data_IF_619288321230
#
_entry.id   IF_619288321230
#
_cell.length_a   1.000
_cell.length_b   1.000
_cell.length_c   1.000
_cell.angle_alpha   90.00
_cell.angle_beta   90.00
_cell.angle_gamma   90.00
#
_symmetry.space_group_name_H-M   'P 1'
#
loop_
_entity.id
_entity.type
_entity.pdbx_description
1 polymer ?
#
# COMPACT_ATOMS: atom_id res chain seq x y z
N UNK A 1 -4.02 -1.68 29.51
CA UNK A 1 -2.48 -2.13 29.50
C UNK A 1 -2.32 -4.28 29.28
N UNK A 2 -2.62 -5.07 28.94
CA UNK A 2 -2.55 -6.37 28.95
C UNK A 2 -1.37 -6.73 29.18
N UNK A 3 -1.34 -7.78 30.40
CA UNK A 3 0.40 -7.98 30.54
C UNK A 3 1.01 -9.26 29.80
N UNK A 4 2.31 -8.70 29.80
CA UNK A 4 3.41 -9.64 29.39
C UNK A 4 2.91 -11.23 29.19
N UNK A 5 2.17 -11.48 30.81
CA UNK A 5 1.70 -13.09 30.65
C UNK A 5 0.82 -13.24 29.84
N UNK A 6 -0.71 -12.10 29.69
CA UNK A 6 -1.39 -12.38 28.69
C UNK A 6 -0.87 -12.87 27.01
N UNK A 7 -0.08 -11.85 26.60
CA UNK A 7 0.80 -11.86 25.34
C UNK A 7 1.48 -13.24 25.57
N UNK A 8 1.86 -13.47 26.36
CA UNK A 8 2.48 -14.89 26.44
C UNK A 8 1.66 -16.36 25.82
N UNK A 9 0.56 -15.94 26.77
CA UNK A 9 -0.71 -16.51 26.91
C UNK A 9 -1.15 -17.20 25.12
N UNK A 10 -1.35 -15.11 24.36
CA UNK A 10 -1.59 -15.42 22.74
C UNK A 10 -0.87 -16.08 22.25
N UNK A 11 0.52 -15.62 22.17
CA UNK A 11 1.60 -16.45 21.66
C UNK A 11 1.79 -17.91 21.66
N UNK A 12 1.39 -18.47 22.62
CA UNK A 12 1.36 -20.23 23.18
C UNK A 12 -0.06 -20.50 22.19
N UNK A 13 -1.11 -19.34 22.06
CA UNK A 13 -2.19 -20.05 21.44
C UNK A 13 -1.90 -19.98 19.85
N UNK A 14 -1.22 -18.37 19.48
CA UNK A 14 -1.17 -18.65 17.83
C UNK A 14 0.23 -20.24 17.22
N UNK A 15 0.95 -20.43 18.60
CA UNK A 15 2.01 -21.50 18.06
C UNK A 15 0.90 -22.68 18.20
N UNK A 16 -0.06 -22.98 19.14
CA UNK A 16 -0.64 -23.91 18.77
C UNK A 16 -1.77 -24.10 17.49
N UNK A 17 -1.90 -22.74 17.43
CA UNK A 17 -3.19 -22.90 15.91
C UNK A 17 -1.92 -22.91 14.69
N UNK A 18 -0.85 -22.39 14.77
CA UNK A 18 -0.02 -23.16 13.89
C UNK A 18 0.57 -24.57 13.36
N UNK A 19 0.63 -25.50 14.65
CA UNK A 19 1.03 -26.66 15.06
C UNK A 19 -0.38 -27.63 14.29
N UNK A 20 -1.39 -27.01 14.72
CA UNK A 20 -2.31 -27.62 13.50
C UNK A 20 -2.65 -27.54 12.25
N UNK A 21 -2.43 -26.28 11.76
CA UNK A 21 -2.04 -25.81 10.30
C UNK A 21 -1.01 -26.83 9.74
N UNK A 22 -0.02 -26.87 10.48
CA UNK A 22 0.90 -27.44 9.56
C UNK A 22 0.48 -29.14 9.28
N UNK A 23 0.02 -30.30 9.60
CA UNK A 23 -1.00 -31.61 9.00
C UNK A 23 -1.71 -31.33 7.92
N UNK A 24 -2.75 -30.61 7.96
CA UNK A 24 -3.45 -30.16 7.04
C UNK A 24 -2.72 -29.71 5.58
N UNK A 25 -1.84 -28.83 5.95
CA UNK A 25 -0.97 -28.48 4.63
C UNK A 25 -0.14 -30.03 4.27
N UNK A 26 0.60 -30.34 4.46
CA UNK A 26 0.70 -32.03 4.72
C UNK A 26 -0.12 -32.92 3.91
N UNK A 27 -1.16 -33.36 4.88
CA UNK A 27 -2.33 -33.90 3.83
C UNK A 27 -2.89 -33.21 2.56
N UNK A 28 -2.96 -31.81 2.21
CA UNK A 28 -3.36 -31.25 1.35
C UNK A 28 -2.31 -32.02 -0.01
N UNK A 29 -0.77 -31.42 0.06
CA UNK A 29 0.35 -31.91 -0.70
C UNK A 29 -0.05 -33.31 -1.09
N UNK A 30 -0.36 -34.48 -0.23
CA UNK A 30 -0.70 -35.68 -0.30
C UNK A 30 -1.71 -36.06 -1.15
N UNK A 31 -2.80 -34.92 -1.51
CA UNK A 31 -4.05 -35.28 -1.55
C UNK A 31 -3.81 -35.79 -3.48
N UNK A 32 -4.71 -37.11 -3.46
CA UNK A 32 -4.57 -37.86 -4.95
C UNK A 32 -6.09 -37.71 -4.73
N UNK A 33 -6.66 -37.53 -6.12
CA UNK A 33 -8.63 -37.41 -6.52
C UNK A 33 -8.14 -38.80 -6.31
N UNK A 34 -8.86 -40.11 -5.72
CA UNK A 34 -9.78 -41.32 -6.05
C UNK A 34 -11.07 -41.38 -6.94
N UNK A 35 -11.11 -42.44 -7.44
CA UNK A 35 -11.57 -42.17 -8.71
C UNK A 35 -13.33 -42.16 -8.50
N UNK A 36 -14.25 -41.01 -9.13
CA UNK A 36 -15.06 -40.83 -8.49
C UNK A 36 -15.36 -39.84 -7.49
N UNK A 37 -14.60 -39.49 -6.86
CA UNK A 37 -14.40 -38.19 -5.66
C UNK A 37 -14.65 -37.08 -5.69
N UNK A 38 -14.57 -36.68 -6.89
CA UNK A 38 -14.67 -35.16 -6.89
C UNK A 38 -13.23 -34.66 -7.04
N UNK A 39 -13.37 -33.20 -6.91
CA UNK A 39 -12.29 -32.33 -6.57
C UNK A 39 -12.56 -31.19 -5.35
N UNK A 40 -14.17 -31.90 -5.10
CA UNK A 40 -14.30 -30.95 -4.11
C UNK A 40 -13.90 -31.33 -2.21
N UNK A 41 -13.20 -32.22 -2.15
CA UNK A 41 -12.81 -32.38 -0.60
C UNK A 41 -11.43 -32.04 -0.62
N UNK A 42 -10.80 -31.83 -1.91
CA UNK A 42 -9.45 -30.84 -2.11
C UNK A 42 -9.78 -29.31 -1.85
N UNK A 43 -10.77 -29.21 -2.44
CA UNK A 43 -10.98 -27.47 -2.39
C UNK A 43 -11.26 -27.07 -0.94
N UNK A 44 -12.23 -27.97 -0.31
CA UNK A 44 -12.52 -28.26 1.19
C UNK A 44 -11.77 -27.77 2.27
N UNK A 45 -10.61 -28.87 1.81
CA UNK A 45 -9.29 -28.90 2.61
C UNK A 45 -8.41 -27.31 2.32
N UNK A 46 -8.73 -26.73 1.27
CA UNK A 46 -7.98 -25.96 0.70
C UNK A 46 -8.76 -24.67 1.54
N UNK A 47 -9.67 -24.66 1.34
CA UNK A 47 -10.43 -23.44 2.03
C UNK A 47 -10.10 -23.55 3.66
N UNK A 48 -10.30 -24.43 4.26
CA UNK A 48 -10.16 -25.00 5.49
C UNK A 48 -8.55 -24.49 5.90
N UNK A 49 -7.53 -24.43 5.29
CA UNK A 49 -6.38 -24.17 5.75
C UNK A 49 -6.21 -22.77 5.54
N UNK A 50 -6.88 -21.83 4.45
CA UNK A 50 -6.68 -21.17 3.67
C UNK A 50 -7.18 -20.18 4.97
N UNK A 51 -8.29 -20.49 5.93
CA UNK A 51 -9.30 -19.52 6.44
C UNK A 51 -8.49 -19.71 7.65
N UNK A 52 -8.31 -20.75 8.17
CA UNK A 52 -7.15 -21.12 9.56
C UNK A 52 -5.68 -20.20 9.85
N UNK A 53 -5.22 -19.97 8.74
CA UNK A 53 -3.83 -19.37 8.21
C UNK A 53 -4.40 -17.55 7.98
N UNK A 54 -4.86 -17.24 7.43
CA UNK A 54 -5.89 -15.78 7.83
C UNK A 54 -6.39 -15.19 8.92
N UNK A 55 -7.03 -16.35 10.19
CA UNK A 55 -6.89 -16.28 11.54
C UNK A 55 -5.65 -15.85 12.09
N UNK A 56 -5.01 -16.68 11.68
CA UNK A 56 -3.35 -16.90 12.52
C UNK A 56 -2.58 -15.44 11.96
N UNK A 57 -2.55 -15.08 10.87
CA UNK A 57 -2.18 -14.17 10.45
C UNK A 57 -2.87 -12.75 10.80
N UNK A 58 -4.33 -12.86 11.26
CA UNK A 58 -4.71 -11.30 11.77
C UNK A 58 -4.39 -11.77 13.41
N UNK A 59 -4.59 -12.54 14.44
CA UNK A 59 -3.76 -12.53 15.12
C UNK A 59 -2.39 -12.46 15.85
N UNK A 60 -1.40 -12.73 14.23
CA UNK A 60 0.11 -12.21 14.79
C UNK A 60 0.04 -10.72 14.60
N UNK A 61 -0.61 -10.19 13.78
CA UNK A 61 -1.26 -8.85 13.16
C UNK A 61 -1.09 -7.94 14.84
N UNK A 62 -2.22 -8.59 15.52
CA UNK A 62 -2.53 -7.50 16.45
C UNK A 62 -1.56 -7.97 17.23
N UNK A 63 -0.91 -8.77 18.01
CA UNK A 63 -0.05 -9.43 18.34
C UNK A 63 1.65 -8.63 18.10
N UNK A 64 2.08 -8.27 16.59
CA UNK A 64 2.79 -7.34 16.51
C UNK A 64 2.50 -5.79 17.03
N UNK A 65 1.22 -5.28 16.80
CA UNK A 65 1.34 -4.21 18.07
C UNK A 65 1.35 -4.12 19.53
N UNK A 66 0.96 -5.08 19.72
CA UNK A 66 1.14 -4.99 21.36
C UNK A 66 2.85 -5.39 21.52
N UNK A 67 3.34 -6.34 20.47
CA UNK A 67 5.05 -6.17 20.58
C UNK A 67 5.70 -4.57 20.70
N UNK A 68 5.49 -4.17 19.61
CA UNK A 68 5.55 -3.12 18.98
C UNK A 68 5.59 -1.72 20.22
N UNK A 69 4.51 -1.83 20.78
CA UNK A 69 4.00 -0.92 22.05
C UNK A 69 5.17 -1.20 23.52
N UNK A 70 6.03 -2.58 23.21
CA UNK A 70 6.35 -2.98 24.39
C UNK A 70 7.55 -2.93 23.93
N UNK A 71 8.34 -2.86 22.78
CA UNK A 71 9.67 -2.23 22.62
C UNK A 71 9.79 -0.54 22.58
N UNK A 72 8.78 0.03 22.05
CA UNK A 72 8.75 1.49 22.32
C UNK A 72 8.31 1.88 23.54
N UNK A 73 7.99 1.20 24.78
CA UNK A 73 8.14 1.06 25.77
C UNK A 73 9.74 1.18 26.67
N UNK A 74 10.37 0.20 25.60
CA UNK A 74 12.24 0.28 25.81
C UNK A 74 13.16 1.36 25.90
N UNK A 75 12.27 2.25 24.76
CA UNK A 75 13.40 2.96 24.59
C UNK A 75 12.99 4.45 25.51
N UNK A 76 12.12 4.74 26.07
CA UNK A 76 11.64 5.36 27.19
C UNK A 76 12.49 5.51 28.75
N UNK A 77 12.55 4.38 28.89
CA UNK A 77 12.82 3.75 30.29
C UNK A 77 14.65 3.39 30.05
N UNK A 78 14.89 4.77 30.61
CA UNK A 78 16.70 4.80 30.55
C UNK A 78 17.15 4.02 32.39
N UNK A 79 17.55 3.03 32.36
CA UNK A 79 18.45 2.05 33.07
C UNK A 79 18.17 2.19 34.83
N UNK A 80 17.77 1.17 34.65
CA UNK A 80 18.35 0.56 36.16
C UNK A 80 17.62 -0.25 37.06
N UNK A 81 16.22 -0.68 36.72
CA UNK A 81 15.93 -1.27 37.83
C UNK A 81 14.66 -3.04 37.43
N UNK A 82 14.64 -3.42 36.19
CA UNK A 82 14.41 -4.76 36.37
C UNK A 82 14.56 -5.75 34.81
N UNK A 83 15.74 -5.92 35.29
CA UNK A 83 16.55 -6.34 34.36
C UNK A 83 15.41 -8.10 33.91
N UNK A 84 15.28 -8.66 35.04
CA UNK A 84 14.43 -9.61 34.59
C UNK A 84 13.48 -9.52 34.00
N UNK A 85 12.41 -8.68 33.95
CA UNK A 85 10.97 -8.53 33.53
C UNK A 85 11.49 -8.06 31.53
N UNK A 86 12.79 -7.14 31.96
CA UNK A 86 13.53 -6.86 30.46
C UNK A 86 13.94 -8.29 29.51
N UNK A 87 14.15 -9.19 30.17
CA UNK A 87 14.61 -10.15 29.68
C UNK A 87 13.28 -11.08 29.32
N UNK A 88 12.48 -11.09 29.94
CA UNK A 88 10.96 -12.03 29.75
C UNK A 88 10.63 -11.18 28.74
N UNK A 89 10.50 -9.57 28.24
CA UNK A 89 10.16 -9.00 27.08
C UNK A 89 11.05 -9.48 26.07
N UNK A 90 12.86 -9.53 25.79
CA UNK A 90 13.10 -9.74 25.36
C UNK A 90 12.93 -11.13 24.47
N UNK A 91 12.35 -12.17 25.06
CA UNK A 91 12.03 -13.31 24.41
C UNK A 91 10.86 -13.37 24.21
N UNK A 92 9.58 -12.79 24.65
CA UNK A 92 8.58 -12.89 23.95
C UNK A 92 8.64 -12.22 22.63
N UNK A 93 9.55 -10.75 22.45
CA UNK A 93 10.03 -10.20 20.85
C UNK A 93 10.44 -10.85 19.87
N UNK A 94 11.30 -12.17 20.56
CA UNK A 94 11.74 -13.48 20.01
C UNK A 94 11.56 -14.08 19.67
N UNK A 95 10.29 -14.88 20.31
CA UNK A 95 9.04 -15.88 20.02
C UNK A 95 8.18 -15.25 18.99
N UNK A 96 7.72 -14.29 19.19
CA UNK A 96 7.01 -13.38 17.66
C UNK A 96 7.21 -13.73 16.66
N UNK A 97 9.01 -13.12 16.59
CA UNK A 97 9.26 -12.84 15.14
C UNK A 97 9.50 -14.64 14.56
N UNK A 98 9.81 -15.57 15.48
CA UNK A 98 10.16 -16.35 14.93
C UNK A 98 9.02 -17.40 14.76
N UNK A 99 7.54 -16.75 15.29
CA UNK A 99 6.04 -17.21 14.65
C UNK A 99 5.43 -16.66 13.46
N UNK A 100 6.29 -15.21 13.02
CA UNK A 100 5.85 -14.49 12.14
C UNK A 100 6.57 -15.17 10.99
N UNK A 101 8.30 -15.80 10.76
CA UNK A 101 8.34 -16.48 10.18
C UNK A 101 7.95 -17.85 9.70
N UNK A 102 7.25 -18.41 10.78
CA UNK A 102 7.23 -20.00 10.70
C UNK A 102 5.87 -19.77 9.72
N UNK A 103 4.76 -18.68 10.25
CA UNK A 103 4.08 -18.43 9.41
C UNK A 103 4.00 -18.26 7.74
N UNK A 104 4.91 -17.00 7.61
CA UNK A 104 6.01 -16.93 6.23
C UNK A 104 5.90 -18.24 5.53
N UNK A 105 6.28 -19.29 6.04
CA UNK A 105 6.77 -20.80 6.04
C UNK A 105 5.93 -21.54 5.89
N UNK A 106 5.24 -21.62 6.61
CA UNK A 106 3.74 -22.13 6.02
C UNK A 106 2.78 -21.61 5.28
N UNK A 107 2.60 -20.59 4.78
CA UNK A 107 2.19 -19.95 3.62
C UNK A 107 2.69 -20.59 2.32
N UNK A 108 4.01 -20.18 2.23
CA UNK A 108 5.18 -20.61 1.48
C UNK A 108 4.60 -22.20 0.72
N UNK A 109 4.26 -23.19 2.08
CA UNK A 109 4.47 -24.77 1.70
C UNK A 109 3.13 -24.74 1.59
N UNK A 110 1.74 -24.06 2.11
CA UNK A 110 0.44 -23.92 1.62
C UNK A 110 0.41 -23.66 -0.17
N UNK A 111 0.82 -22.98 -0.41
CA UNK A 111 1.22 -22.61 -2.03
C UNK A 111 1.31 -23.64 -3.25
N UNK A 112 2.36 -23.92 -2.45
CA UNK A 112 3.75 -25.01 -2.72
C UNK A 112 2.60 -26.48 -2.49
N UNK A 113 1.93 -26.80 -1.81
CA UNK A 113 1.03 -27.75 -1.36
C UNK A 113 -0.48 -28.08 -2.55
N UNK A 114 -0.99 -26.68 -2.32
CA UNK A 114 -1.97 -26.42 -3.83
C UNK A 114 -1.44 -26.88 -5.00
N UNK A 115 -0.43 -26.47 -5.45
CA UNK A 115 0.17 -26.56 -6.63
C UNK A 115 0.77 -28.32 -7.27
N UNK A 116 0.99 -28.73 -6.09
CA UNK A 116 1.21 -30.08 -6.11
C UNK A 116 0.08 -30.95 -5.81
N UNK A 117 -1.24 -30.41 -5.39
CA UNK A 117 -2.52 -31.50 -5.40
C UNK A 117 -3.02 -31.14 -6.33
N UNK A 118 -3.09 -30.07 -7.28
CA UNK A 118 -3.70 -29.53 -8.34
C UNK A 118 -2.93 -30.59 -9.66
N UNK A 119 -1.26 -30.41 -9.67
CA UNK A 119 -1.10 -31.52 -11.07
C UNK A 119 -1.29 -32.87 -10.07
N UNK A 120 -0.94 -33.42 -9.53
CA UNK A 120 -1.92 -34.52 -8.32
C UNK A 120 -3.21 -35.23 -9.21
N UNK A 121 -3.92 -34.00 -9.31
CA UNK A 121 -5.29 -34.12 -9.08
C UNK A 121 -5.52 -34.54 -10.79
N UNK A 122 -5.02 -33.12 -12.11
CA UNK A 122 -4.51 -33.43 -12.96
C UNK A 122 -3.98 -34.37 -13.34
N UNK A 123 -3.51 -35.26 -12.99
CA UNK A 123 -2.71 -36.85 -13.41
C UNK A 123 -3.88 -37.59 -13.71
N UNK A 124 -4.62 -37.16 -12.12
CA UNK A 124 -5.86 -38.62 -12.09
C UNK A 124 -6.72 -38.45 -12.90
N UNK A 125 -7.18 -37.26 -13.56
CA UNK A 125 -8.12 -37.20 -14.33
C UNK A 125 -7.45 -37.47 -15.71
N UNK A 126 -6.05 -37.50 -16.16
CA UNK A 126 -5.58 -37.80 -17.14
C UNK A 126 -5.42 -39.52 -16.97
N UNK A 127 -5.35 -40.35 -16.06
CA UNK A 127 -5.71 -41.61 -16.07
C UNK A 127 -7.26 -41.92 -16.15
N UNK A 128 -8.10 -41.57 -15.53
CA UNK A 128 -9.45 -42.10 -15.66
C UNK A 128 -9.74 -41.52 -17.01
N UNK A 129 -9.43 -40.33 -17.85
CA UNK A 129 -9.44 -40.55 -19.26
C UNK A 129 -9.17 -41.29 -20.40
N UNK A 130 -8.58 -41.91 -19.93
CA UNK A 130 -7.19 -43.16 -20.43
C UNK A 130 -8.06 -44.82 -20.32
N UNK A 131 -8.64 -44.56 -19.27
CA UNK A 131 -9.63 -45.85 -18.69
C UNK A 131 -10.83 -45.76 -19.49
N UNK A 132 -11.42 -44.50 -19.82
CA UNK A 132 -12.90 -44.53 -20.35
C UNK A 132 -12.43 -44.93 -21.84
N UNK A 133 -11.68 -44.42 -22.24
CA UNK A 133 -11.59 -44.39 -23.99
C UNK A 133 -11.17 -45.81 -24.24
N UNK A 134 -10.00 -46.68 -23.23
CA UNK A 134 -10.31 -47.94 -23.47
C UNK A 134 -11.26 -49.04 -23.12
N UNK A 135 -12.05 -48.72 -22.32
CA UNK A 135 -13.23 -49.00 -22.52
C UNK A 135 -14.11 -49.07 -23.40
N UNK A 136 -14.24 -48.14 -23.89
CA UNK A 136 -15.60 -47.31 -25.28
C UNK A 136 -15.24 -48.02 -26.57
N UNK A 137 -13.46 -48.22 -26.59
CA UNK A 137 -12.61 -49.01 -27.73
C UNK A 137 -12.87 -50.70 -27.93
N UNK A 138 -13.17 -51.30 -26.28
CA UNK A 138 -13.41 -52.67 -26.48
C UNK A 138 -15.02 -53.16 -26.30
N UNK A 139 -15.92 -52.03 -26.38
CA UNK A 139 -17.26 -52.10 -26.35
C UNK A 139 -17.72 -51.95 -27.66
N UNK A 140 -17.18 -50.77 -28.74
CA UNK A 140 -17.07 -50.63 -29.76
C UNK A 140 -17.49 -52.36 -30.71
N UNK A 141 -15.81 -52.97 -30.57
CA UNK A 141 -15.63 -53.94 -30.96
C UNK A 141 -16.44 -54.92 -31.50
N UNK A 142 -17.51 -55.49 -30.23
CA UNK A 142 -18.37 -56.19 -29.82
C UNK A 142 -19.80 -55.87 -30.57
N UNK A 143 -20.08 -55.11 -31.16
CA UNK A 143 -21.16 -54.45 -31.53
C UNK A 143 -21.27 -54.95 -33.56
N UNK A 144 -20.22 -55.06 -33.77
CA UNK A 144 -20.00 -55.59 -35.25
C UNK A 144 -20.38 -57.15 -35.59
N UNK A 145 -20.24 -57.86 -35.16
CA UNK A 145 -20.88 -59.14 -35.23
C UNK A 145 -21.96 -59.75 -35.51
N UNK A 146 -23.42 -59.17 -35.66
CA UNK A 146 -24.22 -59.59 -36.08
C UNK A 146 -24.87 -59.32 -37.41
N UNK A 147 -24.30 -59.87 -37.98
CA UNK A 147 -25.23 -59.48 -39.81
C UNK A 147 -25.19 -60.97 -40.40
N UNK A 148 -26.20 -61.04 -40.34
CA UNK A 148 -27.77 -62.87 -41.13
C UNK A 148 -28.34 -62.70 -40.47
N UNK A 149 -29.52 -61.27 -40.97
CA UNK A 149 -31.14 -61.23 -40.65
C UNK A 149 -31.52 -61.63 -42.06
N UNK A 150 -32.73 -62.83 -41.72
CA UNK A 150 -33.30 -62.65 -43.10
C UNK A 150 -34.44 -61.96 -43.71
N UNK A 151 -35.11 -61.96 -44.81
CA UNK A 151 -35.15 -60.80 -45.30
C UNK A 151 -36.87 -60.29 -44.90
N UNK A 152 -37.49 -61.15 -44.21
CA UNK A 152 -38.59 -61.39 -43.38
C UNK A 152 -38.30 -60.02 -42.18
N UNK A 153 -37.01 -60.43 -41.55
CA UNK A 153 -36.71 -59.49 -40.26
C UNK A 153 -35.96 -58.54 -40.69
N UNK A 154 -35.87 -58.10 -41.92
CA UNK A 154 -35.25 -57.04 -42.55
C UNK A 154 -36.44 -55.68 -42.90
N UNK A 155 -38.00 -56.38 -43.18
CA UNK A 155 -38.93 -55.19 -43.25
C UNK A 155 -39.70 -55.61 -41.92
N UNK A 156 -39.36 -56.72 -40.65
CA UNK A 156 -40.41 -56.10 -39.86
C UNK A 156 -38.77 -55.28 -38.76
N UNK A 157 -37.86 -55.14 -38.79
CA UNK A 157 -36.47 -54.32 -38.46
C UNK A 157 -37.09 -53.03 -39.12
N UNK A 158 -37.24 -52.92 -40.72
CA UNK A 158 -37.60 -51.35 -41.37
C UNK A 158 -38.35 -51.06 -40.36
N UNK A 159 -39.89 -51.89 -40.06
CA UNK A 159 -40.83 -50.97 -39.05
C UNK A 159 -40.61 -50.91 -38.16
N UNK A 160 -39.81 -51.40 -37.36
CA UNK A 160 -39.33 -51.37 -35.97
C UNK A 160 -38.29 -49.99 -36.04
N UNK A 161 -37.86 -49.91 -36.80
CA UNK A 161 -36.39 -48.70 -37.13
C UNK A 161 -37.62 -47.33 -37.11
N UNK A 162 -38.47 -47.50 -38.38
CA UNK A 162 -39.59 -46.45 -38.57
C UNK A 162 -39.86 -45.83 -37.28
N UNK A 163 -40.39 -47.18 -36.20
CA UNK A 163 -40.80 -46.39 -35.00
C UNK A 163 -40.43 -46.10 -34.18
N UNK A 164 -38.90 -46.59 -33.99
CA UNK A 164 -37.61 -46.02 -33.03
C UNK A 164 -37.02 -44.75 -33.64
N UNK A 165 -37.18 -44.26 -34.95
CA UNK A 165 -36.83 -42.99 -35.57
C UNK A 165 -37.57 -42.05 -35.37
N UNK A 166 -39.02 -42.39 -35.17
CA UNK A 166 -40.03 -41.41 -34.65
C UNK A 166 -40.30 -40.99 -32.92
N UNK A 167 -39.24 -42.25 -32.30
CA UNK A 167 -39.56 -42.32 -30.96
C UNK A 167 -38.45 -41.20 -30.42
N UNK A 168 -37.58 -41.30 -31.38
CA UNK A 168 -36.31 -40.95 -31.26
C UNK A 168 -36.12 -39.25 -31.82
N UNK A 169 -36.79 -38.60 -32.44
CA UNK A 169 -37.68 -38.04 -32.89
C UNK A 169 -38.25 -36.60 -31.81
N UNK A 170 -39.17 -37.65 -31.67
CA UNK A 170 -40.28 -37.33 -30.32
C UNK A 170 -39.05 -36.71 -29.26
N UNK A 171 -38.31 -37.57 -28.53
CA UNK A 171 -37.26 -37.52 -27.78
C UNK A 171 -36.25 -36.19 -27.95
N UNK A 172 -35.86 -36.10 -28.96
CA UNK A 172 -35.25 -34.74 -29.67
C UNK A 172 -35.43 -33.71 -29.60
N UNK A 173 -37.18 -34.04 -29.79
CA UNK A 173 -37.87 -32.35 -30.07
C UNK A 173 -37.93 -31.86 -28.36
N UNK A 174 -38.27 -33.35 -27.38
CA UNK A 174 -38.70 -33.28 -26.09
C UNK A 174 -37.31 -32.57 -25.67
N UNK A 175 -36.31 -32.95 -26.12
CA UNK A 175 -34.70 -32.61 -25.48
C UNK A 175 -34.55 -30.99 -25.97
N UNK A 176 -35.19 -30.89 -27.12
CA UNK A 176 -34.23 -29.40 -27.73
C UNK A 176 -35.66 -28.68 -27.12
N UNK A 177 -36.82 -28.82 -26.52
CA UNK A 177 -37.63 -27.96 -26.03
C UNK A 177 -37.04 -27.84 -24.69
N UNK A 178 -36.47 -28.50 -23.68
CA UNK A 178 -36.14 -28.30 -22.16
C UNK A 178 -35.00 -27.79 -22.60
N UNK A 179 -33.95 -27.82 -23.23
CA UNK A 179 -32.78 -26.87 -23.78
C UNK A 179 -33.16 -25.92 -24.07
N UNK A 180 -34.39 -25.47 -25.44
CA UNK A 180 -35.05 -23.73 -25.16
C UNK A 180 -35.18 -23.25 -23.92
N UNK A 181 -36.06 -24.13 -23.07
CA UNK A 181 -36.29 -23.63 -21.61
C UNK A 181 -35.35 -23.20 -20.87
N UNK A 182 -33.94 -23.43 -21.02
CA UNK A 182 -32.92 -23.76 -20.18
C UNK A 182 -31.99 -22.66 -20.85
N UNK A 183 -32.30 -22.68 -21.93
CA UNK A 183 -31.43 -21.01 -22.80
C UNK A 183 -32.35 -20.08 -22.33
N UNK A 184 -33.75 -19.92 -22.10
CA UNK A 184 -34.64 -19.26 -21.58
C UNK A 184 -33.93 -18.51 -20.60
N UNK A 185 -34.35 -19.67 -19.39
CA UNK A 185 -33.78 -19.13 -18.31
C UNK A 185 -32.31 -18.13 -18.31
N UNK A 186 -31.62 -19.24 -18.62
CA UNK A 186 -30.14 -18.54 -18.92
C UNK A 186 -29.95 -16.90 -19.53
N UNK A 187 -31.17 -17.06 -20.89
CA UNK A 187 -30.87 -15.36 -20.98
C UNK A 187 -31.95 -14.50 -19.98
N UNK A 188 -32.55 -14.95 -19.32
CA UNK A 188 -33.69 -14.60 -17.81
C UNK A 188 -32.41 -13.98 -17.45
N UNK A 189 -31.69 -14.77 -16.49
CA UNK A 189 -30.71 -14.24 -15.60
C UNK A 189 -29.57 -13.64 -15.96
N UNK A 190 -29.08 -14.08 -17.62
CA UNK A 190 -28.02 -12.47 -17.97
C UNK A 190 -28.37 -11.36 -17.88
N UNK A 191 -30.28 -11.24 -18.24
CA UNK A 191 -30.64 -10.01 -18.33
C UNK A 191 -31.01 -9.32 -16.91
N UNK A 192 -31.09 -10.14 -15.58
CA UNK A 192 -31.05 -9.44 -14.23
C UNK A 192 -29.77 -9.56 -14.15
N UNK A 193 -28.88 -10.24 -14.43
CA UNK A 193 -27.61 -9.68 -14.21
C UNK A 193 -26.90 -8.38 -14.63
N UNK A 194 -27.28 -8.11 -15.95
CA UNK A 194 -27.46 -6.95 -16.92
C UNK A 194 -27.91 -5.39 -16.22
N UNK A 195 -29.29 -5.82 -15.17
CA UNK A 195 -30.08 -5.06 -14.65
C UNK A 195 -29.56 -4.31 -13.38
N UNK A 196 -28.83 -5.66 -12.63
CA UNK A 196 -28.20 -5.42 -11.28
C UNK A 196 -26.94 -4.87 -11.97
N UNK A 197 -25.87 -5.44 -12.66
CA UNK A 197 -24.82 -4.22 -12.71
C UNK A 197 -25.27 -2.89 -13.33
N UNK A 198 -26.46 -2.46 -14.01
CA UNK A 198 -26.60 -1.23 -14.06
C UNK A 198 -27.21 -0.73 -12.95
N UNK A 199 -27.59 -1.29 -11.76
CA UNK A 199 -28.24 -0.70 -11.02
C UNK A 199 -26.94 -0.36 -10.04
N UNK A 200 -25.72 -1.30 -10.03
CA UNK A 200 -24.15 -0.74 -9.21
C UNK A 200 -23.98 0.08 -9.95
N UNK A 201 -24.03 0.58 -11.07
CA UNK A 201 -23.23 1.47 -12.03
C UNK A 201 -23.85 2.87 -11.49
N UNK A 202 -25.54 3.01 -11.25
CA UNK A 202 -25.81 4.08 -10.65
C UNK A 202 -25.56 4.21 -9.42
N UNK A 203 -25.22 3.30 -8.23
CA UNK A 203 -25.20 3.56 -7.25
C UNK A 203 -23.29 4.15 -7.26
N UNK A 204 -22.66 3.62 -8.11
CA UNK A 204 -21.11 4.20 -8.00
C UNK A 204 -21.40 6.07 -8.37
N UNK A 205 -22.31 6.03 -9.50
CA UNK A 205 -22.53 7.72 -10.14
C UNK A 205 -22.67 8.42 -8.55
N UNK A 206 -23.92 7.94 -7.93
CA UNK A 206 -24.35 8.19 -6.90
C UNK A 206 -22.97 8.44 -5.80
N UNK A 207 -22.21 7.79 -5.47
CA UNK A 207 -21.40 7.85 -4.50
C UNK A 207 -20.03 8.59 -5.13
N UNK A 208 -19.52 8.61 -6.43
CA UNK A 208 -18.68 9.71 -6.92
C UNK A 208 -19.22 11.00 -6.72
N UNK A 209 -20.23 11.30 -6.91
CA UNK A 209 -21.26 12.45 -7.01
C UNK A 209 -20.80 13.21 -5.43
N UNK A 210 -21.00 12.03 -4.23
CA UNK A 210 -20.89 11.79 -2.79
C UNK A 210 -19.89 12.41 -2.51
N UNK A 211 -18.84 11.62 -3.02
CA UNK A 211 -17.45 11.81 -2.58
C UNK A 211 -16.49 13.19 -3.85
N UNK A 212 -17.16 13.67 -4.88
CA UNK A 212 -17.35 15.02 -5.39
C UNK A 212 -17.43 16.19 -4.43
N UNK A 213 -18.50 15.58 -4.11
CA UNK A 213 -19.44 16.82 -3.18
C UNK A 213 -18.27 17.08 -2.00
N UNK A 214 -17.84 16.06 -1.22
CA UNK A 214 -17.25 15.96 0.13
C UNK A 214 -15.65 16.42 -0.24
N UNK A 215 -15.13 16.08 -1.74
CA UNK A 215 -13.87 16.79 -1.98
C UNK A 215 -14.38 18.60 -2.12
N UNK A 216 -15.40 18.35 -2.84
CA UNK A 216 -15.25 20.26 -2.55
C UNK A 216 -15.83 21.03 -1.35
N UNK A 217 -16.14 19.74 -0.56
CA UNK A 217 -16.75 20.97 0.95
C UNK A 217 -15.03 21.06 1.49
N UNK A 218 -13.84 19.85 1.17
CA UNK A 218 -13.00 19.69 1.92
C UNK A 218 -11.99 20.68 1.29
N UNK A 219 -11.97 20.90 -0.01
CA UNK A 219 -11.42 21.78 -1.03
C UNK A 219 -12.15 23.43 -0.60
N UNK A 220 -13.36 23.30 -0.75
CA UNK A 220 -13.60 25.18 -0.40
C UNK A 220 -13.70 25.56 1.29
N UNK A 221 -13.83 24.33 2.23
CA UNK A 221 -13.16 24.41 3.49
C UNK A 221 -11.72 25.16 3.45
N UNK A 222 -10.11 24.18 2.78
CA UNK A 222 -9.16 24.39 3.15
C UNK A 222 -8.72 25.34 2.51
N UNK A 223 -8.96 25.98 1.29
CA UNK A 223 -9.03 27.22 0.62
C UNK A 223 -9.81 28.30 1.04
N UNK A 224 -10.34 28.36 1.93
CA UNK A 224 -11.37 29.69 2.16
C UNK A 224 -10.07 30.11 3.84
N UNK A 225 -9.50 28.75 4.22
CA UNK A 225 -8.48 29.10 5.56
C UNK A 225 -7.24 29.51 5.13
N UNK A 226 -6.53 29.03 3.79
CA UNK A 226 -5.01 29.27 3.51
C UNK A 226 -5.84 30.65 2.26
N UNK A 227 -6.43 31.40 2.33
CA UNK A 227 -6.82 32.55 1.71
C UNK A 227 -6.94 33.68 3.03
N UNK A 228 -7.57 33.52 4.23
CA UNK A 228 -7.07 34.15 5.59
C UNK A 228 -5.78 33.94 6.14
N UNK A 229 -5.30 32.91 6.08
CA UNK A 229 -3.68 33.12 6.29
C UNK A 229 -2.65 33.86 5.37
N UNK A 230 -2.72 33.53 4.07
CA UNK A 230 -2.27 34.79 2.92
C UNK A 230 -2.05 35.88 3.06
N UNK A 231 -3.94 36.31 3.90
CA UNK A 231 -4.44 38.18 3.50
C UNK A 231 -3.17 38.32 5.02
N UNK A 232 -3.49 37.39 5.59
CA UNK A 232 -3.12 38.23 7.19
C UNK A 232 -1.00 37.91 7.64
N UNK A 233 -0.69 37.06 6.18
CA UNK A 233 0.48 37.09 6.29
C UNK A 233 1.37 38.27 5.32
N UNK A 234 0.68 38.61 4.17
CA UNK A 234 0.71 39.93 3.59
C UNK A 234 0.55 41.38 4.21
N UNK A 235 -0.65 41.28 5.30
CA UNK A 235 -0.59 42.75 6.15
C UNK A 235 0.59 42.52 7.12
N UNK A 236 1.13 40.98 7.87
CA UNK A 236 1.95 40.69 8.60
C UNK A 236 3.23 41.53 8.19
N UNK A 237 3.73 41.14 6.91
CA UNK A 237 4.92 41.58 6.32
C UNK A 237 4.84 42.79 5.66
N UNK A 238 4.07 43.42 5.30
CA UNK A 238 3.57 44.74 5.00
C UNK A 238 3.79 46.11 6.39
N UNK A 239 3.66 45.62 7.68
CA UNK A 239 3.87 46.24 8.73
C UNK A 239 4.99 45.71 9.26
N UNK A 240 5.42 44.73 9.40
CA UNK A 240 6.98 44.64 9.39
C UNK A 240 8.14 45.52 8.59
N UNK A 241 7.98 45.66 7.30
CA UNK A 241 8.28 46.59 6.26
C UNK A 241 8.11 48.21 6.33
N UNK A 242 6.82 48.46 7.19
CA UNK A 242 6.80 50.03 7.62
C UNK A 242 7.34 50.00 8.62
N UNK A 243 7.63 49.40 9.29
CA UNK A 243 8.33 49.19 10.78
C UNK A 243 10.21 49.38 10.53
N UNK A 244 10.47 48.76 9.82
CA UNK A 244 12.33 48.33 9.04
C UNK A 244 12.21 49.57 9.10
N UNK A 245 11.40 50.18 7.91
CA UNK A 245 11.54 52.00 7.28
C UNK A 245 11.62 52.83 7.99
N UNK A 246 10.03 52.67 9.22
CA UNK A 246 10.52 53.95 10.12
C UNK A 246 11.66 53.92 11.13
N UNK A 247 11.99 52.74 11.48
CA UNK A 247 12.74 52.37 12.32
C UNK A 247 14.54 52.53 12.57
N UNK A 248 14.28 51.58 11.39
CA UNK A 248 16.06 51.54 11.07
C UNK A 248 16.25 52.28 9.50
N UNK A 249 15.74 53.03 8.90
CA UNK A 249 15.73 53.75 8.10
C UNK A 249 15.68 55.65 8.08
N UNK A 250 15.17 55.42 9.31
CA UNK A 250 14.98 57.20 9.97
C UNK A 250 16.12 57.61 10.95
N UNK A 251 16.09 56.44 12.15
CA UNK A 251 16.85 56.31 13.38
C UNK A 251 18.80 56.71 12.75
N UNK A 252 19.08 55.56 12.76
CA UNK A 252 20.20 55.16 12.51
C UNK A 252 21.23 55.99 11.21
N UNK A 253 20.00 55.99 10.04
CA UNK A 253 20.40 56.73 8.67
C UNK A 253 20.77 57.79 9.31
N UNK A 254 19.59 58.88 10.01
CA UNK A 254 20.07 60.51 10.42
C UNK A 254 21.58 60.19 10.94
N UNK A 255 21.74 59.20 12.27
CA UNK A 255 23.17 58.94 12.73
C UNK A 255 24.48 58.95 11.78
N UNK A 256 23.91 57.79 10.49
CA UNK A 256 24.54 57.41 9.08
C UNK A 256 25.11 58.92 8.47
N UNK A 257 24.34 59.76 8.54
CA UNK A 257 24.38 60.92 7.74
C UNK A 257 25.24 62.42 8.43
N UNK A 258 24.75 62.19 9.95
CA UNK A 258 25.58 63.15 11.11
C UNK A 258 26.94 62.55 11.13
N UNK A 259 27.62 61.44 11.32
CA UNK A 259 28.80 60.40 11.64
C UNK A 259 30.10 61.41 10.85
N UNK A 260 29.27 61.18 9.73
CA UNK A 260 30.59 61.40 8.33
C UNK A 260 30.31 62.88 8.20
N UNK A 261 29.25 63.90 8.67
CA UNK A 261 29.26 64.87 8.58
C UNK A 261 30.32 65.57 9.76
N UNK A 262 30.27 64.81 10.79
CA UNK A 262 30.69 65.26 11.95
C UNK A 262 32.06 65.08 11.74
N UNK A 263 32.62 63.98 11.40
CA UNK A 263 34.17 63.49 10.90
C UNK A 263 34.49 64.32 10.07
N UNK A 264 33.62 64.61 8.64
CA UNK A 264 34.42 65.94 8.03
C UNK A 264 34.54 67.18 8.58
N UNK A 265 33.30 68.10 9.32
CA UNK A 265 33.67 68.49 10.14
C UNK A 265 34.94 68.66 11.08
N UNK A 266 35.27 67.68 11.69
CA UNK A 266 36.66 67.80 12.67
C UNK A 266 37.99 67.22 11.76
N UNK A 267 37.78 66.47 10.35
CA UNK A 267 39.08 66.39 9.42
C UNK A 267 39.09 68.28 8.92
N UNK A 268 38.04 69.05 8.21
CA UNK A 268 38.18 70.24 7.85
C UNK A 268 38.78 71.05 9.25
N UNK A 269 38.23 71.08 10.14
CA UNK A 269 38.92 71.83 11.63
C UNK A 269 40.10 71.20 11.71
N UNK A 270 40.39 70.07 11.44
CA UNK A 270 41.91 69.67 11.73
C UNK A 270 42.97 69.90 10.83
N UNK A 271 42.60 70.05 9.70
CA UNK A 271 43.32 70.21 8.16
C UNK A 271 43.66 72.29 8.45
N UNK A 272 42.15 72.99 9.03
CA UNK A 272 42.49 74.17 9.20
C UNK A 272 43.37 74.66 10.33
N UNK A 273 42.83 73.81 11.46
CA UNK A 273 44.16 73.84 12.58
C UNK A 273 45.02 73.84 12.78
N UNK A 274 45.93 72.74 11.61
CA UNK A 274 47.13 72.66 11.60
C UNK A 274 47.93 73.90 10.78
N UNK A 275 46.81 74.83 10.35
CA UNK A 275 48.03 76.00 9.66
C UNK A 275 47.55 77.37 10.51
N UNK A 276 46.98 77.19 11.50
CA UNK A 276 46.61 78.25 12.68
C UNK A 276 46.50 78.40 13.55
N UNK A 277 48.52 78.15 14.13
CA UNK A 277 49.20 78.55 15.24
C UNK A 277 49.71 80.24 15.67
N UNK A 278 48.95 80.62 15.51
CA UNK A 278 49.75 82.13 15.79
C UNK A 278 48.50 82.93 16.31
N UNK A 279 48.91 83.11 17.68
CA UNK A 279 47.83 84.18 18.43
C UNK A 279 47.16 83.80 19.63
N UNK A 280 48.36 83.76 20.70
CA UNK A 280 47.70 84.46 22.16
C UNK A 280 45.76 84.47 22.65
N UNK A 281 45.43 84.50 23.62
CA UNK A 281 45.54 84.23 25.51
C UNK A 281 44.94 84.11 25.93
N UNK A 282 45.22 84.27 27.08
CA UNK A 282 44.18 84.78 28.29
C UNK A 282 42.95 83.92 28.75
N UNK A 283 43.21 83.08 30.05
CA UNK A 283 42.55 82.66 31.32
C UNK A 283 40.98 82.45 31.16
N UNK A 284 41.53 81.03 31.94
CA UNK A 284 40.67 79.93 33.48
C UNK A 284 39.89 81.26 34.07
N UNK A 285 38.55 80.74 34.28
CA UNK A 285 38.30 80.38 35.88
C UNK A 285 36.73 80.67 35.72
N UNK A 286 36.17 79.41 36.56
CA UNK A 286 35.05 79.37 37.07
C UNK A 286 35.30 80.36 38.38
N UNK A 287 33.74 80.68 39.03
CA UNK A 287 32.86 79.60 39.93
C UNK A 287 31.25 79.95 40.06
N UNK A 288 30.77 79.09 39.91
CA UNK A 288 29.53 78.71 41.11
C UNK A 288 28.31 79.79 41.23
N UNK A 289 27.22 79.29 41.39
CA UNK A 289 26.13 79.61 42.25
C UNK A 289 25.02 80.59 41.73
N UNK A 290 23.57 80.19 41.30
CA UNK A 290 22.75 79.27 41.88
C UNK A 290 21.66 80.73 42.31
N UNK A 291 20.24 80.37 42.07
CA UNK A 291 19.37 81.17 42.22
C UNK A 291 18.26 81.99 41.59
N UNK A 292 17.14 82.07 41.28
CA UNK A 292 15.35 81.43 41.57
C UNK A 292 14.68 81.69 40.66
N UNK A 293 13.12 80.58 40.81
CA UNK A 293 12.28 81.23 40.64
C UNK A 293 11.19 80.94 39.50
N UNK A 294 10.92 79.64 39.83
CA UNK A 294 9.58 79.06 39.99
C UNK A 294 8.25 80.19 40.21
N UNK A 295 6.72 79.77 39.98
CA UNK A 295 6.25 78.15 39.38
C UNK A 295 4.82 77.84 38.44
N UNK A 296 4.18 77.05 38.39
CA UNK A 296 2.93 77.16 38.71
C UNK A 296 2.31 75.77 38.16
N UNK A 297 2.20 74.72 39.26
CA UNK A 297 0.88 74.15 40.07
C UNK A 297 0.29 73.27 38.79
N UNK A 298 0.46 72.06 39.47
CA UNK A 298 -0.49 71.08 40.00
C UNK A 298 -2.34 70.44 39.58
N UNK A 299 -2.54 69.96 40.50
CA UNK A 299 -2.79 68.50 40.50
C UNK A 299 -3.87 67.56 40.11
N UNK A 300 -3.64 66.41 40.09
CA UNK A 300 -4.35 64.94 40.94
C UNK A 300 -5.96 64.42 40.94
N UNK A 301 -6.16 63.47 40.69
CA UNK A 301 -7.30 62.42 41.45
C UNK A 301 -8.01 61.56 40.25
N UNK A 302 -8.22 60.12 40.66
CA UNK A 302 -8.11 59.29 41.41
C UNK A 302 -9.81 58.36 41.19
N UNK A 303 -9.12 57.26 40.59
CA UNK A 303 -9.90 55.45 40.92
C UNK A 303 -11.34 55.27 40.75
N UNK A 304 -11.39 54.56 40.46
CA UNK A 304 -12.61 52.92 40.82
C UNK A 304 -14.09 52.93 39.66
N UNK A 305 -14.00 51.52 39.19
CA UNK A 305 -14.31 50.29 39.90
C UNK A 305 -14.96 48.99 38.44
N UNK A 306 -14.31 48.08 38.27
CA UNK A 306 -14.96 47.25 37.46
C UNK A 306 -16.24 46.85 37.92
N UNK A 307 -17.26 45.66 37.29
CA UNK A 307 -16.48 44.26 37.32
C UNK A 307 -17.09 43.58 36.32
N UNK A 308 -16.57 42.51 35.89
CA UNK A 308 -17.30 40.86 35.77
C UNK A 308 -17.52 40.59 34.30
N UNK A 309 -16.77 39.62 33.60
CA UNK A 309 -17.24 38.07 33.59
C UNK A 309 -16.18 37.25 32.76
N UNK A 310 -15.76 36.12 33.42
CA UNK A 310 -15.81 34.98 32.97
C UNK A 310 -15.41 34.58 31.78
N UNK A 311 -14.14 33.53 31.46
CA UNK A 311 -14.04 32.60 31.82
C UNK A 311 -12.81 31.30 31.25
N UNK A 312 -11.69 31.16 32.30
CA UNK A 312 -10.81 30.35 31.94
C UNK A 312 -10.16 29.60 30.24
N UNK A 313 -9.28 29.78 30.52
CA UNK A 313 -8.49 29.12 29.39
C UNK A 313 -7.47 27.84 30.41
N UNK A 314 -7.95 26.59 29.89
CA UNK A 314 -7.44 25.31 30.60
C UNK A 314 -6.31 25.10 29.25
N UNK A 315 -5.48 24.41 29.35
CA UNK A 315 -4.75 23.99 28.74
C UNK A 315 -5.26 22.94 27.82
N UNK A 316 -4.87 22.41 26.52
CA UNK A 316 -4.30 21.64 25.71
C UNK A 316 -3.46 21.53 24.76
N UNK A 317 -2.43 20.88 24.79
CA UNK A 317 -1.29 20.39 24.02
C UNK A 317 -1.45 19.63 22.45
N UNK A 318 -1.37 19.44 21.41
CA UNK A 318 -0.73 18.79 20.24
C UNK A 318 -0.73 19.76 19.09
N UNK A 319 0.58 19.63 18.60
CA UNK A 319 1.10 18.75 18.04
C UNK A 319 2.15 19.11 17.37
N UNK A 320 3.45 18.72 17.23
CA UNK A 320 4.79 19.21 16.42
C UNK A 320 5.08 17.67 15.72
N UNK A 321 4.79 18.04 13.89
CA UNK A 321 5.91 16.76 13.24
C UNK A 321 7.37 17.34 13.33
N UNK A 322 8.10 16.43 12.78
CA UNK A 322 9.45 16.52 12.14
C UNK A 322 9.49 16.84 11.12
N UNK A 323 10.46 17.82 10.45
CA UNK A 323 10.80 17.87 9.62
C UNK A 323 11.73 16.92 8.78
N UNK A 324 10.97 16.35 7.55
CA UNK A 324 11.95 15.25 6.75
C UNK A 324 12.57 15.50 5.94
N UNK A 325 14.17 15.45 6.39
CA UNK A 325 15.21 15.91 5.34
C UNK A 325 14.81 15.35 3.93
N UNK A 326 15.13 15.96 2.33
CA UNK A 326 14.98 15.81 1.19
C UNK A 326 16.26 14.57 0.42
N UNK A 327 17.24 14.49 2.03
CA UNK A 327 18.39 13.86 1.55
C UNK A 327 18.26 12.25 1.62
N UNK A 328 16.98 11.72 2.11
CA UNK A 328 16.45 10.74 2.15
C UNK A 328 16.10 9.85 0.57
N UNK A 329 15.17 10.35 0.29
CA UNK A 329 14.46 10.24 -1.03
C UNK A 329 15.81 10.03 -2.55
N UNK A 330 16.81 10.37 -2.42
CA UNK A 330 17.73 10.36 -3.35
C UNK A 330 18.67 9.06 -3.01
N UNK A 331 18.81 8.63 -1.61
CA UNK A 331 19.05 7.62 -1.22
C UNK A 331 18.07 5.83 -1.56
N UNK A 332 16.86 6.60 -1.50
CA UNK A 332 15.77 5.32 -2.03
C UNK A 332 16.05 5.09 -3.52
N UNK A 333 16.31 5.80 -4.27
CA UNK A 333 16.00 5.60 -5.90
C UNK A 333 17.62 5.19 -6.45
N UNK A 334 18.49 5.05 -5.39
CA UNK A 334 19.99 4.34 -5.85
C UNK A 334 19.44 2.82 -5.27
N UNK A 335 18.94 2.93 -4.29
CA UNK A 335 18.94 1.76 -3.77
C UNK A 335 18.14 1.11 -4.16
N UNK A 336 16.80 1.04 -5.11
CA UNK A 336 15.89 0.81 -6.16
C UNK A 336 16.66 0.39 -7.54
N UNK A 337 17.71 1.34 -8.12
CA UNK A 337 18.66 1.24 -8.90
C UNK A 337 19.31 -0.43 -8.78
N UNK A 338 19.80 -0.29 -7.86
CA UNK A 338 20.59 -1.92 -7.24
C UNK A 338 20.13 -2.61 -7.21
N UNK A 339 18.67 -2.59 -6.60
CA UNK A 339 17.81 -3.83 -6.82
C UNK A 339 17.57 -4.37 -7.85
N UNK A 340 17.36 -3.46 -8.76
CA UNK A 340 16.88 -3.98 -10.57
C UNK A 340 17.84 -4.54 -10.93
N UNK A 341 18.94 -3.86 -11.18
CA UNK A 341 20.17 -4.61 -11.42
C UNK A 341 20.64 -6.14 -10.76
N UNK A 342 20.25 -6.26 -9.63
CA UNK A 342 20.54 -7.73 -8.89
C UNK A 342 19.38 -8.60 -9.37
N UNK A 343 18.02 -7.81 -9.42
CA UNK A 343 16.94 -8.63 -10.04
C UNK A 343 17.09 -9.42 -11.57
N UNK A 344 18.03 -8.26 -12.11
CA UNK A 344 17.93 -8.79 -13.79
C UNK A 344 19.44 -9.83 -13.41
N UNK A 345 20.34 -9.73 -13.10
CA UNK A 345 21.25 -10.98 -13.20
C UNK A 345 20.41 -12.30 -12.61
N UNK A 346 19.35 -12.37 -11.58
CA UNK A 346 18.93 -13.74 -10.85
C UNK A 346 17.59 -13.95 -12.12
N UNK A 347 16.97 -13.01 -12.35
CA UNK A 347 16.05 -13.40 -13.76
C UNK A 347 16.43 -13.54 -15.08
N UNK A 348 17.59 -13.93 -15.62
CA UNK A 348 18.20 -14.90 -16.72
C UNK A 348 17.54 -16.21 -16.51
N UNK A 349 15.97 -16.05 -17.48
CA UNK A 349 15.71 -17.40 -17.53
C UNK A 349 16.93 -18.67 -17.78
N UNK A 350 17.04 -19.37 -17.04
CA UNK A 350 17.88 -20.31 -16.85
C UNK A 350 17.94 -21.30 -18.60
N UNK A 351 18.15 -20.93 -19.76
CA UNK A 351 17.35 -22.00 -20.37
C UNK A 351 18.56 -23.23 -20.37
N UNK A 352 19.85 -23.24 -19.82
CA UNK A 352 20.87 -24.28 -19.60
C UNK A 352 20.22 -25.02 -18.42
N UNK A 353 19.70 -25.39 -18.19
CA UNK A 353 19.08 -26.31 -16.87
C UNK A 353 18.49 -27.23 -17.60
N UNK A 354 18.29 -27.23 -18.81
CA UNK A 354 17.82 -28.58 -19.84
C UNK A 354 18.78 -30.08 -20.25
N UNK A 355 18.97 -30.98 -19.69
CA UNK A 355 19.49 -31.76 -19.71
C UNK A 355 19.58 -32.66 -21.38
N UNK A 356 20.48 -32.88 -21.69
CA UNK A 356 20.87 -33.15 -22.94
C UNK A 356 19.44 -34.12 -23.49
N UNK A 357 18.46 -34.99 -22.66
CA UNK A 357 17.63 -36.26 -23.28
C UNK A 357 16.60 -35.12 -23.06
N UNK A 358 16.01 -34.24 -22.29
CA UNK A 358 15.09 -33.91 -22.70
C UNK A 358 14.91 -33.05 -23.39
N UNK A 359 15.84 -32.49 -24.20
CA UNK A 359 16.03 -31.86 -25.41
C UNK A 359 15.67 -32.40 -26.79
N UNK A 360 16.29 -33.67 -26.68
CA UNK A 360 15.83 -34.69 -27.54
C UNK A 360 14.63 -35.41 -27.78
N UNK A 361 13.94 -35.23 -26.56
CA UNK A 361 12.46 -35.66 -26.50
C UNK A 361 11.75 -34.16 -26.93
N UNK A 362 11.94 -33.54 -26.86
CA UNK A 362 11.50 -32.25 -27.32
C UNK A 362 11.45 -31.99 -29.05
N UNK A 363 12.64 -32.40 -29.04
CA UNK A 363 12.63 -32.29 -30.64
C UNK A 363 11.70 -33.45 -31.37
N UNK A 364 11.52 -34.52 -31.07
CA UNK A 364 11.02 -35.41 -31.71
C UNK A 364 9.39 -35.44 -31.84
N UNK A 365 8.93 -34.02 -30.61
CA UNK A 365 7.67 -33.87 -30.90
C UNK A 365 7.49 -32.79 -32.22
N UNK A 366 6.12 -33.18 -33.00
CA UNK A 366 5.94 -32.36 -34.40
C UNK A 366 6.14 -31.55 -34.10
N UNK A 367 6.33 -30.15 -34.34
CA UNK A 367 6.20 -29.16 -34.08
C UNK A 367 4.66 -28.46 -34.88
N UNK A 368 3.90 -27.97 -33.69
CA UNK A 368 2.63 -27.23 -34.19
C UNK A 368 2.78 -26.18 -35.08
N UNK A 369 1.83 -26.12 -36.67
CA UNK A 369 1.80 -25.77 -37.49
C UNK A 369 1.10 -24.22 -37.44
N UNK A 370 0.96 -23.63 -36.15
CA UNK A 370 -0.01 -22.76 -36.13
C UNK A 370 0.33 -22.20 -35.05
N UNK A 371 1.99 -21.92 -34.76
CA UNK A 371 2.87 -21.10 -34.03
C UNK A 371 3.36 -20.30 -34.94
N UNK A 372 3.05 -18.89 -35.07
CA UNK A 372 3.94 -18.08 -35.80
C UNK A 372 5.20 -16.99 -35.22
N UNK A 373 6.25 -17.63 -35.34
CA UNK A 373 7.47 -16.88 -34.18
C UNK A 373 7.48 -15.61 -35.07
N UNK A 374 8.36 -14.64 -34.17
CA UNK A 374 8.20 -13.17 -35.14
C UNK A 374 9.76 -13.28 -35.03
N UNK A 375 10.42 -12.87 -36.54
CA UNK A 375 11.25 -12.60 -37.14
C UNK A 375 11.94 -11.36 -36.80
N UNK A 376 12.24 -10.91 -35.82
CA UNK A 376 13.27 -9.94 -35.84
C UNK A 376 14.02 -9.67 -36.83
N UNK A 377 13.61 -8.58 -37.79
CA UNK A 377 14.89 -8.25 -39.35
C UNK A 377 15.61 -7.44 -38.35
N UNK A 378 17.23 -8.03 -37.78
CA UNK A 378 17.83 -6.97 -37.60
C UNK A 378 18.64 -6.11 -38.73
N UNK A 379 18.32 -4.96 -38.88
CA UNK A 379 18.85 -3.76 -39.76
C UNK A 379 19.59 -2.81 -39.03
N UNK A 380 21.09 -3.62 -39.81
CA UNK A 380 22.45 -3.02 -39.50
C UNK A 380 22.53 -1.37 -39.77
N UNK A 381 22.29 -0.70 -38.24
CA UNK A 381 22.71 0.69 -37.78
C UNK A 381 24.36 0.88 -38.34
N UNK A 382 23.92 1.90 -40.02
CA UNK A 382 25.35 2.23 -40.04
C UNK A 382 26.20 3.22 -39.10
N UNK A 383 27.03 3.27 -38.56
CA UNK A 383 27.60 4.59 -37.55
C UNK A 383 27.80 5.57 -38.80
N UNK A 384 27.69 6.69 -38.98
CA UNK A 384 28.59 7.93 -39.55
C UNK A 384 29.51 8.58 -38.30
N UNK A 385 30.65 7.88 -38.24
CA UNK A 385 31.56 8.91 -37.98
C UNK A 385 31.75 10.33 -38.66
N UNK A 386 31.63 11.34 -38.49
CA UNK A 386 32.56 12.43 -38.54
C UNK A 386 32.34 13.07 -37.08
#
# INVERSE_FOLDING_TARGET
>A
MSGITDLQARLKELSTALSHIHPLVSRLKGFTTAVGQGDQPRLELGTEIHTRLKEAEEQLELLKVEVEALETATDTRRKGVDNEKESERERVIALAGRLAEDLKRTRGDFRNAQLQAKRNAEVARRKERELLFTRSQSAERKKQSSEKLTQDDIVMNASNDVTAALRRTHQLMQAELSRSQFAQETLEQSTAALSSLSESYTDLDSLISSSRNLIGSLLRSQKSDTWYLETAFYILVGTITWLVFRRILYGPLWWLVWLPIRLFARFTFAILGVVGITGKAVQSSEPSTMLEYVPQETPVVEQKVEPNVQSAEGEAVWDQVPVADEAEEDRLIDEIGKMVEESEEQEETNIDDISEEERQRQAELPRNPKKRMFEATDVPQQKDEL
#
